data_IF_488447637910
#
_entry.id   IF_488447637910
#
_cell.length_a   1.000
_cell.length_b   1.000
_cell.length_c   1.000
_cell.angle_alpha   90.00
_cell.angle_beta   90.00
_cell.angle_gamma   90.00
#
_symmetry.space_group_name_H-M   'P 1'
#
loop_
_entity.id
_entity.type
_entity.pdbx_description
1 polymer ?
#
# COMPACT_ATOMS: atom_id res chain seq x y z
N UNK A 1 -35.24 -29.72 -15.59
CA UNK A 1 -33.88 -29.55 -14.92
C UNK A 1 -33.59 -30.16 -13.90
N UNK A 2 -32.08 -30.87 -14.71
CA UNK A 2 -31.41 -31.93 -14.29
C UNK A 2 -29.97 -30.84 -14.15
N UNK A 3 -29.57 -30.74 -12.69
CA UNK A 3 -28.35 -30.42 -12.04
C UNK A 3 -27.30 -31.55 -12.18
N UNK A 4 -26.14 -31.39 -13.02
CA UNK A 4 -25.26 -32.26 -13.34
C UNK A 4 -24.30 -31.77 -11.96
N UNK A 5 -24.51 -32.74 -10.67
CA UNK A 5 -23.09 -32.60 -9.68
C UNK A 5 -22.07 -33.25 -9.95
N UNK A 6 -20.73 -32.26 -10.95
CA UNK A 6 -19.47 -33.25 -11.11
C UNK A 6 -18.77 -33.82 -9.88
N UNK A 7 -18.49 -34.44 -9.25
CA UNK A 7 -17.91 -35.46 -8.58
C UNK A 7 -16.26 -34.71 -8.47
N UNK A 8 -15.93 -34.40 -7.47
CA UNK A 8 -14.46 -34.24 -7.36
C UNK A 8 -13.74 -35.26 -7.74
N UNK A 9 -14.01 -36.36 -7.98
CA UNK A 9 -13.25 -37.54 -8.42
C UNK A 9 -12.84 -37.60 -9.74
N UNK A 10 -14.04 -36.69 -10.95
CA UNK A 10 -13.99 -36.88 -12.13
C UNK A 10 -13.09 -35.87 -12.62
N UNK A 11 -12.76 -34.58 -11.60
CA UNK A 11 -11.94 -33.58 -11.88
C UNK A 11 -10.23 -33.99 -11.29
N UNK A 12 -10.05 -35.04 -10.74
CA UNK A 12 -8.98 -35.29 -9.85
C UNK A 12 -8.89 -36.63 -11.69
N UNK A 13 -9.49 -36.97 -12.27
CA UNK A 13 -8.94 -37.87 -13.07
C UNK A 13 -8.27 -37.21 -14.66
N UNK A 14 -9.44 -36.09 -14.79
CA UNK A 14 -8.76 -34.77 -15.81
C UNK A 14 -7.07 -34.25 -15.75
N UNK A 15 -6.94 -33.99 -14.09
CA UNK A 15 -5.42 -33.32 -13.61
C UNK A 15 -4.20 -34.91 -14.26
N UNK A 16 -4.99 -35.89 -13.39
CA UNK A 16 -3.68 -37.06 -14.02
C UNK A 16 -3.45 -37.48 -15.49
N UNK A 17 -4.56 -37.00 -16.57
CA UNK A 17 -4.23 -37.43 -17.98
C UNK A 17 -3.59 -36.13 -18.23
N UNK A 18 -3.13 -35.17 -17.60
CA UNK A 18 -2.03 -33.95 -18.38
C UNK A 18 -0.92 -34.26 -17.91
N UNK A 19 -0.93 -34.48 -17.01
CA UNK A 19 0.50 -34.89 -16.36
C UNK A 19 0.90 -36.17 -16.79
N UNK A 20 0.45 -36.96 -16.96
CA UNK A 20 1.00 -38.08 -18.05
C UNK A 20 1.70 -37.68 -19.09
N UNK A 21 0.93 -36.46 -20.00
CA UNK A 21 1.45 -36.32 -21.35
C UNK A 21 2.87 -35.37 -21.10
N UNK A 22 2.93 -34.88 -20.04
CA UNK A 22 4.17 -33.80 -19.48
C UNK A 22 5.34 -34.73 -19.21
N UNK A 23 5.01 -35.80 -18.81
CA UNK A 23 6.06 -36.95 -18.43
C UNK A 23 6.32 -37.78 -19.68
N UNK A 24 5.80 -37.68 -20.59
CA UNK A 24 6.06 -38.49 -22.12
C UNK A 24 6.95 -37.35 -22.72
N UNK A 25 7.01 -36.30 -22.63
CA UNK A 25 7.90 -35.44 -23.60
C UNK A 25 9.03 -35.04 -23.03
N UNK A 26 9.11 -35.55 -21.32
CA UNK A 26 10.52 -35.25 -21.06
C UNK A 26 11.43 -36.53 -21.18
N UNK A 27 11.06 -37.47 -22.05
CA UNK A 27 12.14 -38.26 -22.64
C UNK A 27 12.90 -37.97 -24.24
N UNK A 28 12.52 -36.84 -25.02
CA UNK A 28 12.89 -36.47 -26.06
C UNK A 28 14.27 -35.28 -25.57
N UNK A 29 14.23 -34.81 -24.98
CA UNK A 29 15.02 -33.61 -24.05
C UNK A 29 16.86 -34.06 -23.50
N UNK A 30 17.50 -35.56 -23.62
CA UNK A 30 18.52 -36.02 -23.19
C UNK A 30 19.91 -35.58 -23.68
N UNK A 31 20.28 -34.33 -24.13
CA UNK A 31 21.20 -34.18 -24.52
C UNK A 31 21.97 -32.70 -24.71
N UNK A 32 21.55 -31.62 -23.80
CA UNK A 32 21.66 -30.36 -23.05
C UNK A 32 22.48 -30.65 -21.49
N UNK A 33 23.79 -29.61 -21.74
CA UNK A 33 24.36 -30.28 -20.26
C UNK A 33 23.76 -29.06 -19.50
N UNK A 34 22.87 -29.14 -18.64
CA UNK A 34 21.68 -28.43 -18.03
C UNK A 34 23.05 -28.22 -16.71
N UNK A 35 23.25 -26.92 -16.21
CA UNK A 35 23.49 -26.45 -15.01
C UNK A 35 23.16 -26.47 -14.05
N UNK A 36 24.13 -27.26 -13.02
CA UNK A 36 23.13 -27.48 -11.61
C UNK A 36 22.16 -26.43 -11.22
N UNK A 37 20.92 -26.85 -11.36
CA UNK A 37 20.01 -26.23 -10.74
C UNK A 37 20.29 -24.94 -9.13
N UNK A 38 20.13 -23.93 -9.39
CA UNK A 38 19.78 -23.24 -8.36
C UNK A 38 19.63 -23.45 -7.12
N UNK A 39 20.32 -23.11 -5.64
CA UNK A 39 19.19 -23.66 -4.46
C UNK A 39 18.05 -23.18 -4.41
N UNK A 40 17.34 -22.05 -5.11
CA UNK A 40 16.27 -21.77 -5.43
C UNK A 40 15.69 -22.90 -6.45
N UNK A 41 15.91 -23.17 -7.35
CA UNK A 41 14.99 -24.16 -8.48
C UNK A 41 15.04 -25.39 -7.40
N UNK A 42 15.75 -25.64 -6.82
CA UNK A 42 15.89 -26.67 -5.82
C UNK A 42 14.80 -27.10 -4.93
N UNK A 43 14.30 -25.81 -4.33
CA UNK A 43 13.35 -25.61 -3.74
C UNK A 43 12.56 -25.85 -4.31
N UNK A 44 11.86 -24.70 -5.52
CA UNK A 44 11.32 -25.19 -6.22
C UNK A 44 10.39 -26.38 -6.78
N UNK A 45 11.45 -26.76 -7.12
CA UNK A 45 10.98 -28.69 -7.88
C UNK A 45 10.40 -29.21 -6.14
N UNK A 46 11.08 -29.15 -5.21
CA UNK A 46 10.87 -29.93 -4.00
C UNK A 46 9.13 -29.73 -3.49
N UNK A 47 9.27 -28.11 -3.80
CA UNK A 47 7.96 -27.63 -3.42
C UNK A 47 7.09 -28.56 -4.46
N UNK A 48 7.20 -28.14 -5.88
CA UNK A 48 6.06 -28.45 -6.71
C UNK A 48 6.16 -30.37 -6.44
N UNK A 49 7.13 -31.30 -6.53
CA UNK A 49 6.97 -32.18 -6.01
C UNK A 49 5.91 -32.93 -4.42
N UNK A 50 6.11 -31.79 -3.76
CA UNK A 50 5.86 -32.55 -2.36
C UNK A 50 4.47 -31.73 -2.02
N UNK A 51 3.93 -30.63 -2.67
CA UNK A 51 2.50 -30.39 -2.64
C UNK A 51 2.03 -29.69 -3.89
N UNK A 52 1.53 -30.58 -4.13
CA UNK A 52 0.48 -31.30 -5.43
C UNK A 52 -0.45 -30.07 -5.62
N UNK A 53 -0.65 -28.84 -5.06
CA UNK A 53 -1.42 -27.36 -5.20
C UNK A 53 -1.18 -26.41 -5.13
N UNK A 54 -1.01 -26.23 -5.91
CA UNK A 54 -0.24 -24.19 -6.38
C UNK A 54 -0.98 -23.46 -5.60
N UNK A 55 -2.20 -23.64 -5.84
CA UNK A 55 -3.22 -22.79 -5.08
C UNK A 55 -2.77 -23.12 -3.17
N UNK A 56 -2.80 -23.63 -2.99
CA UNK A 56 -1.87 -24.01 -1.17
C UNK A 56 -1.18 -22.86 -1.31
N UNK A 57 -0.07 -22.93 -1.92
CA UNK A 57 1.56 -22.57 -2.20
C UNK A 57 1.13 -20.89 -2.03
N UNK A 58 0.13 -20.73 -2.71
CA UNK A 58 -0.44 -18.88 -3.12
C UNK A 58 -1.28 -18.21 -1.72
N UNK A 59 -2.05 -19.36 -1.27
CA UNK A 59 -2.80 -19.04 -0.09
C UNK A 59 -1.63 -18.81 0.89
N UNK A 60 -0.59 -19.67 1.21
CA UNK A 60 0.00 -19.07 2.76
C UNK A 60 0.67 -18.51 2.25
N UNK A 61 1.57 -18.21 0.79
CA UNK A 61 2.27 -16.37 0.65
C UNK A 61 1.27 -15.64 1.04
N UNK A 62 0.02 -15.45 0.29
CA UNK A 62 -1.07 -14.44 0.81
C UNK A 62 -0.91 -14.24 2.49
N UNK A 63 -1.44 -15.53 3.24
CA UNK A 63 -1.70 -15.48 4.41
C UNK A 63 -0.54 -15.28 5.34
N UNK A 64 1.13 -15.05 4.85
CA UNK A 64 2.46 -14.77 5.39
C UNK A 64 2.40 -12.87 5.21
N UNK A 65 2.39 -12.36 3.80
CA UNK A 65 1.95 -11.50 3.93
C UNK A 65 0.73 -10.46 4.87
N UNK A 66 -0.14 -11.19 4.89
CA UNK A 66 -1.57 -10.38 5.73
C UNK A 66 -1.07 -10.60 6.91
N UNK A 67 -0.41 -11.57 7.28
CA UNK A 67 0.16 -11.84 8.66
C UNK A 67 0.93 -10.23 9.06
N UNK A 68 2.00 -10.43 8.06
CA UNK A 68 3.24 -9.46 8.47
C UNK A 68 2.42 -8.08 8.29
N UNK A 69 1.36 -8.02 7.35
CA UNK A 69 0.46 -6.08 7.52
C UNK A 69 -0.07 -6.11 8.63
N UNK A 70 -0.90 -7.27 9.36
CA UNK A 70 -1.40 -7.05 10.65
C UNK A 70 -0.38 -6.58 11.52
N UNK A 71 0.68 -7.14 11.67
CA UNK A 71 1.45 -6.86 12.82
C UNK A 71 2.02 -5.68 12.81
N UNK A 72 1.97 -4.98 11.28
CA UNK A 72 2.64 -3.77 11.48
C UNK A 72 1.76 -3.01 11.40
N UNK A 73 0.39 -3.17 11.02
CA UNK A 73 -0.44 -1.93 11.24
C UNK A 73 -1.64 -2.24 12.47
N UNK A 74 -0.99 -2.83 13.64
CA UNK A 74 -1.58 -3.05 14.73
C UNK A 74 -2.05 -1.64 15.50
N UNK A 75 -2.92 -1.78 15.85
CA UNK A 75 -4.06 -0.72 16.84
C UNK A 75 -2.71 -1.02 18.53
N UNK A 76 -2.47 -0.28 19.05
CA UNK A 76 -1.66 0.31 19.80
C UNK A 76 -2.47 1.14 21.26
N UNK A 77 -3.69 -0.10 21.35
CA UNK A 77 -4.34 0.47 22.29
C UNK A 77 -3.95 0.33 24.16
N UNK A 78 -3.00 -0.85 24.18
CA UNK A 78 -2.55 -0.70 25.71
C UNK A 78 -1.33 0.36 25.50
N UNK A 79 -0.51 0.49 24.64
CA UNK A 79 0.23 1.82 24.86
C UNK A 79 -0.36 3.00 24.56
N UNK A 80 -1.80 3.21 24.36
CA UNK A 80 -2.20 3.96 24.37
C UNK A 80 -3.09 4.20 25.63
N UNK A 81 -3.20 3.69 26.76
CA UNK A 81 -3.99 3.54 27.56
C UNK A 81 -2.67 4.01 28.55
N UNK A 82 -1.85 3.16 28.49
CA UNK A 82 -0.75 3.38 29.95
C UNK A 82 0.32 5.02 29.44
N UNK A 83 0.43 5.16 27.99
CA UNK A 83 1.50 6.38 27.68
C UNK A 83 0.74 7.93 27.16
N UNK A 84 -0.39 7.33 27.01
CA UNK A 84 -1.17 8.44 25.71
C UNK A 84 -1.01 8.41 24.46
N UNK A 85 -2.09 9.18 23.99
CA UNK A 85 -2.06 9.09 22.09
C UNK A 85 -1.01 8.80 21.60
N UNK A 86 -0.13 10.50 22.12
CA UNK A 86 0.89 11.05 21.41
C UNK A 86 1.74 9.91 21.21
N UNK A 87 2.34 9.54 22.06
CA UNK A 87 3.70 8.55 22.01
C UNK A 87 3.14 6.62 21.22
N UNK A 88 1.87 6.74 21.65
CA UNK A 88 1.25 5.76 20.49
C UNK A 88 1.19 5.66 19.58
N UNK A 89 1.01 6.84 18.69
CA UNK A 89 1.53 6.98 17.39
C UNK A 89 2.27 7.30 16.70
N UNK A 90 3.22 7.80 17.78
CA UNK A 90 4.79 7.78 17.68
C UNK A 90 5.59 6.84 17.60
N UNK A 91 4.70 5.90 18.06
CA UNK A 91 5.48 4.25 18.15
C UNK A 91 5.13 3.51 17.41
N UNK A 92 4.11 3.43 16.45
CA UNK A 92 3.45 3.09 15.62
C UNK A 92 3.73 3.67 14.14
N UNK A 93 4.30 4.76 14.21
CA UNK A 93 5.02 5.57 12.87
C UNK A 93 6.39 5.01 12.75
N UNK A 94 7.32 4.81 14.03
CA UNK A 94 8.37 4.77 14.42
C UNK A 94 8.71 2.90 13.80
N UNK A 95 7.54 2.41 13.84
CA UNK A 95 7.06 0.58 13.81
C UNK A 95 6.98 0.51 12.40
N UNK A 96 6.71 1.17 11.66
CA UNK A 96 6.42 1.36 10.14
C UNK A 96 7.52 2.27 9.49
N UNK A 97 8.73 2.22 10.26
CA UNK A 97 9.96 2.62 9.34
C UNK A 97 9.56 4.58 9.20
N UNK A 98 8.55 4.90 9.41
CA UNK A 98 8.33 6.23 8.79
C UNK A 98 8.97 7.20 10.18
N UNK A 99 8.72 8.64 9.51
CA UNK A 99 9.11 9.43 11.04
C UNK A 99 7.86 10.23 11.45
N UNK A 100 7.91 11.31 12.00
CA UNK A 100 7.43 12.61 12.34
C UNK A 100 8.41 13.74 12.96
N UNK A 101 7.02 14.60 13.07
CA UNK A 101 7.60 15.69 14.31
C UNK A 101 6.70 16.42 15.01
N UNK A 102 7.05 16.60 16.36
CA UNK A 102 6.36 17.17 17.33
C UNK A 102 5.88 18.85 16.92
N UNK A 103 4.77 19.54 16.90
CA UNK A 103 4.14 20.58 17.50
C UNK A 103 5.49 21.89 17.53
N UNK A 104 5.55 22.71 16.96
CA UNK A 104 6.97 24.06 17.38
C UNK A 104 8.33 23.12 17.63
N UNK A 105 8.05 21.73 17.09
CA UNK A 105 10.07 21.56 17.37
C UNK A 105 10.57 21.17 15.31
N UNK A 106 11.92 21.40 15.18
CA UNK A 106 12.27 21.59 14.11
C UNK A 106 13.10 20.05 13.78
N UNK A 107 13.23 19.41 14.94
CA UNK A 107 13.89 17.61 14.76
C UNK A 107 12.83 16.80 14.12
N UNK A 108 13.55 16.00 13.31
CA UNK A 108 12.43 14.95 13.01
C UNK A 108 12.58 13.77 13.67
N UNK A 109 12.17 12.69 14.57
CA UNK A 109 12.16 11.78 15.16
C UNK A 109 11.82 10.66 13.85
N UNK A 110 13.56 9.46 14.06
CA UNK A 110 13.14 8.68 12.05
C UNK A 110 14.06 7.55 12.80
N UNK A 111 14.31 6.35 12.33
CA UNK A 111 14.84 5.70 12.58
C UNK A 111 16.13 5.82 11.84
N UNK A 112 17.47 5.34 12.71
CA UNK A 112 18.77 5.31 12.25
C UNK A 112 19.59 4.68 11.24
N UNK A 113 20.61 4.35 10.51
CA UNK A 113 20.90 3.45 9.40
C UNK A 113 20.93 2.05 10.29
N UNK A 114 20.88 1.89 11.20
CA UNK A 114 20.88 0.54 12.11
C UNK A 114 19.37 0.12 12.49
N UNK A 115 18.33 0.98 12.08
CA UNK A 115 17.24 0.85 12.22
C UNK A 115 16.43 0.82 13.95
N UNK A 116 17.32 1.71 14.70
CA UNK A 116 16.98 1.59 16.24
C UNK A 116 16.39 3.29 16.00
N UNK A 117 15.85 3.48 17.40
CA UNK A 117 14.89 4.78 17.25
C UNK A 117 15.71 5.19 18.28
N UNK A 118 15.61 6.36 18.84
CA UNK A 118 16.07 7.29 20.03
C UNK A 118 14.60 7.16 20.64
N UNK A 119 14.79 6.73 22.51
CA UNK A 119 13.13 7.04 22.80
C UNK A 119 13.25 8.83 23.81
N UNK A 120 13.87 9.33 23.45
CA UNK A 120 13.53 10.59 23.66
C UNK A 120 12.75 11.11 23.08
N UNK A 121 11.37 10.86 22.26
CA UNK A 121 9.89 11.12 22.09
C UNK A 121 8.73 10.71 22.87
N UNK A 122 9.56 9.78 23.97
CA UNK A 122 8.90 9.36 25.38
C UNK A 122 8.78 10.73 26.48
N UNK A 123 9.37 11.89 26.37
CA UNK A 123 9.90 13.01 26.89
C UNK A 123 8.96 14.00 26.58
N UNK A 124 7.99 13.74 25.17
CA UNK A 124 6.82 14.50 24.60
C UNK A 124 5.07 14.00 24.53
N UNK A 125 5.03 13.67 25.44
CA UNK A 125 3.90 13.02 26.27
C UNK A 125 2.46 13.88 25.31
N UNK A 126 2.24 15.16 26.12
CA UNK A 126 1.85 16.44 25.98
C UNK A 126 1.16 17.00 25.32
N UNK A 127 3.02 16.80 23.54
CA UNK A 127 2.95 17.54 22.38
C UNK A 127 2.22 16.88 21.63
N UNK A 128 1.18 17.12 20.69
CA UNK A 128 1.28 17.10 19.27
C UNK A 128 1.55 16.37 18.49
N UNK A 129 1.63 15.40 17.47
CA UNK A 129 2.38 15.39 16.66
C UNK A 129 2.02 16.39 15.20
N UNK A 130 2.71 17.30 14.72
CA UNK A 130 2.26 18.14 13.36
C UNK A 130 2.51 17.48 12.40
N UNK A 131 3.65 16.80 11.73
CA UNK A 131 4.15 16.20 10.83
C UNK A 131 4.05 14.95 10.33
N UNK A 132 4.02 14.01 9.71
CA UNK A 132 3.84 12.81 9.83
C UNK A 132 4.64 12.02 8.29
N UNK A 133 5.79 11.53 8.49
CA UNK A 133 6.23 10.88 6.99
C UNK A 133 6.20 9.60 7.09
N UNK A 134 5.39 8.54 6.37
CA UNK A 134 5.24 7.27 6.71
C UNK A 134 5.70 6.52 4.96
N UNK A 135 5.93 7.74 4.02
CA UNK A 135 6.56 7.30 2.75
C UNK A 135 7.53 5.67 2.57
N UNK A 136 6.58 5.36 1.58
CA UNK A 136 7.42 3.90 1.15
C UNK A 136 7.35 2.76 2.20
N UNK A 137 5.81 2.94 3.26
CA UNK A 137 5.38 2.15 4.36
C UNK A 137 4.90 1.06 3.93
N UNK A 138 4.70 0.09 4.61
CA UNK A 138 3.15 -0.63 4.55
C UNK A 138 1.93 -0.47 5.74
N UNK A 139 2.13 0.97 5.69
CA UNK A 139 0.50 1.55 6.27
C UNK A 139 -0.61 1.36 5.46
N UNK A 140 -1.70 0.88 6.18
CA UNK A 140 -3.23 0.69 5.77
C UNK A 140 -3.63 1.85 6.40
N UNK A 141 -5.14 1.16 6.09
CA UNK A 141 -6.30 1.93 6.49
C UNK A 141 -6.21 1.66 8.33
N UNK A 142 -6.01 0.62 8.69
CA UNK A 142 -6.08 -0.16 10.29
C UNK A 142 -4.98 0.79 10.54
N UNK A 143 -3.55 0.71 10.59
CA UNK A 143 -2.33 1.66 10.68
C UNK A 143 -2.88 2.90 11.25
N UNK A 144 -3.65 3.54 10.46
CA UNK A 144 -4.07 4.67 10.46
C UNK A 144 -4.99 5.18 11.80
N UNK A 145 -5.66 4.36 12.12
CA UNK A 145 -6.40 4.31 13.71
C UNK A 145 -5.72 4.98 14.83
N UNK A 146 -4.13 4.47 14.31
CA UNK A 146 -3.14 4.76 15.72
C UNK A 146 -2.78 5.94 15.70
N UNK A 147 -3.71 7.08 14.45
CA UNK A 147 -3.52 8.44 14.54
C UNK A 147 -4.43 8.95 14.70
N UNK A 148 -5.74 8.39 14.47
CA UNK A 148 -6.95 9.35 15.20
C UNK A 148 -7.01 10.12 16.19
N UNK A 149 -6.15 10.13 16.83
CA UNK A 149 -6.63 11.15 18.21
C UNK A 149 -5.35 12.36 18.18
N UNK A 150 -4.30 12.37 17.14
CA UNK A 150 -3.86 13.44 16.67
C UNK A 150 -4.33 14.75 15.76
N UNK A 151 -4.98 15.78 16.82
CA UNK A 151 -5.74 16.71 16.50
C UNK A 151 -4.76 17.70 16.41
N UNK A 152 -3.49 17.68 15.89
CA UNK A 152 -2.63 18.50 15.41
C UNK A 152 -1.73 18.46 14.38
N UNK A 153 -2.64 16.87 13.59
CA UNK A 153 -2.05 16.86 12.65
C UNK A 153 -1.65 17.91 11.28
N UNK A 154 -1.26 18.15 10.43
CA UNK A 154 -1.06 18.88 9.42
C UNK A 154 -0.65 18.78 8.44
N UNK A 155 0.62 18.05 8.35
CA UNK A 155 1.40 17.11 7.16
C UNK A 155 1.14 15.70 7.28
N UNK A 156 0.46 15.14 6.35
CA UNK A 156 0.94 13.91 6.02
C UNK A 156 1.33 13.52 4.57
N UNK A 157 2.48 12.25 4.67
CA UNK A 157 2.86 11.82 3.44
C UNK A 157 3.20 10.52 3.50
N UNK A 158 1.83 10.05 2.58
CA UNK A 158 2.03 8.16 2.35
C UNK A 158 2.27 7.78 1.21
N UNK A 159 3.58 8.85 0.63
CA UNK A 159 3.55 8.57 -1.00
C UNK A 159 4.38 7.04 -1.33
N UNK A 160 3.72 6.48 -2.11
CA UNK A 160 4.93 4.99 -2.33
C UNK A 160 4.19 4.05 -1.35
N UNK A 161 3.33 4.59 -1.09
CA UNK A 161 2.74 3.19 0.23
C UNK A 161 1.41 2.58 -0.86
N UNK A 162 2.47 0.82 -0.66
CA UNK A 162 1.53 -0.02 -1.68
C UNK A 162 -0.19 -0.75 -1.36
N UNK A 163 -0.29 0.08 -0.06
CA UNK A 163 -1.29 -0.52 0.89
C UNK A 163 -2.20 0.86 1.10
N UNK A 164 -1.74 2.12 0.70
CA UNK A 164 -3.29 2.91 1.06
C UNK A 164 -4.32 2.92 -0.28
N UNK A 165 -5.39 2.91 0.17
CA UNK A 165 -6.47 2.49 -1.04
C UNK A 165 -7.62 3.86 -0.82
N UNK A 166 -8.64 3.61 -1.40
CA UNK A 166 -9.74 4.27 -1.30
C UNK A 166 -10.28 4.84 0.15
N UNK A 167 -10.49 3.77 0.65
CA UNK A 167 -10.96 2.95 2.44
C UNK A 167 -9.68 3.78 3.34
N UNK A 168 -8.67 3.93 3.23
CA UNK A 168 -7.82 4.70 3.62
C UNK A 168 -7.81 6.70 3.58
N UNK A 169 -8.31 6.81 2.09
CA UNK A 169 -8.42 8.56 1.93
C UNK A 169 -9.49 8.88 2.27
N UNK A 170 -10.75 7.91 2.44
CA UNK A 170 -12.14 7.90 2.99
C UNK A 170 -12.18 8.18 4.48
N UNK A 171 -11.40 7.63 5.24
CA UNK A 171 -10.62 8.27 6.41
C UNK A 171 -10.36 9.12 6.98
N UNK A 172 -9.57 9.99 5.91
CA UNK A 172 -8.94 11.27 6.68
C UNK A 172 -9.65 12.09 6.57
N UNK A 173 -11.23 12.08 7.03
CA UNK A 173 -12.09 13.18 7.23
C UNK A 173 -12.21 13.34 8.34
N UNK A 174 -11.16 13.05 8.82
CA UNK A 174 -11.08 13.17 10.91
C UNK A 174 -10.41 14.29 10.53
N UNK A 175 -9.43 14.43 10.15
CA UNK A 175 -8.76 15.57 10.20
C UNK A 175 -8.95 16.84 8.95
N UNK A 176 -9.81 16.95 8.89
CA UNK A 176 -10.90 17.75 8.00
C UNK A 176 -10.72 19.22 8.29
N UNK A 177 -10.28 19.79 9.57
CA UNK A 177 -9.85 21.03 9.83
C UNK A 177 -8.57 21.12 10.12
N UNK A 178 -7.39 20.45 10.45
CA UNK A 178 -6.19 20.06 10.62
C UNK A 178 -5.33 20.07 9.76
N UNK A 179 -5.83 19.00 8.83
CA UNK A 179 -4.80 18.43 7.48
C UNK A 179 -4.78 19.74 6.70
N UNK A 180 -3.09 20.18 6.18
CA UNK A 180 -2.91 21.25 5.38
C UNK A 180 -2.25 20.55 4.04
N UNK A 181 -1.35 19.32 4.71
CA UNK A 181 -0.63 19.44 3.42
C UNK A 181 -0.92 17.52 3.28
N UNK A 182 -1.03 17.12 2.39
CA UNK A 182 -1.22 15.94 1.82
C UNK A 182 -0.70 15.04 0.44
N UNK A 183 0.29 14.31 0.64
CA UNK A 183 0.84 13.51 -0.21
C UNK A 183 1.05 12.48 -0.23
N UNK A 184 -0.01 11.97 -1.76
CA UNK A 184 -0.64 10.35 -1.80
C UNK A 184 -0.06 10.00 -3.36
N UNK A 185 1.16 10.50 -3.19
CA UNK A 185 1.65 10.45 -5.12
C UNK A 185 2.58 9.00 -4.79
N UNK A 186 2.36 8.22 -6.19
CA UNK A 186 3.04 7.16 -6.19
C UNK A 186 2.12 5.93 -5.25
N UNK A 187 1.20 6.08 -5.24
CA UNK A 187 0.12 4.86 -4.31
C UNK A 187 -0.58 3.78 -5.38
N UNK A 188 -0.59 2.65 -5.82
CA UNK A 188 -0.96 2.16 -6.51
C UNK A 188 -2.37 1.96 -6.78
N UNK A 189 -2.89 1.82 -5.42
CA UNK A 189 -4.15 1.20 -5.11
C UNK A 189 -5.43 2.49 -5.13
N UNK A 190 -5.01 3.71 -5.11
CA UNK A 190 -5.84 5.01 -4.96
C UNK A 190 -6.24 5.05 -6.69
N UNK A 191 -7.68 5.63 -6.52
CA UNK A 191 -8.54 5.42 -7.41
C UNK A 191 -9.54 6.81 -7.65
N UNK A 192 -9.83 7.24 -8.67
CA UNK A 192 -10.62 8.25 -8.56
C UNK A 192 -11.95 8.34 -7.70
N UNK A 193 -11.81 7.42 -7.44
CA UNK A 193 -13.03 7.39 -5.69
C UNK A 193 -13.06 7.51 -5.07
N UNK A 194 -11.67 7.13 -4.82
CA UNK A 194 -11.10 7.86 -3.21
C UNK A 194 -10.61 8.93 -3.37
N UNK A 195 -9.79 9.63 -4.22
CA UNK A 195 -9.87 10.70 -4.56
C UNK A 195 -10.95 12.06 -4.04
N UNK A 196 -12.05 11.38 -4.61
CA UNK A 196 -13.35 12.30 -4.33
C UNK A 196 -13.56 12.31 -2.77
N UNK A 197 -12.99 11.53 -2.20
CA UNK A 197 -13.39 11.44 -0.63
C UNK A 197 -12.56 12.71 0.41
N UNK A 198 -11.52 13.13 -0.42
CA UNK A 198 -10.83 14.21 -0.26
C UNK A 198 -11.69 15.54 -0.06
N UNK A 199 -13.03 15.91 -0.89
CA UNK A 199 -13.60 17.18 -0.47
C UNK A 199 -14.13 17.33 0.48
N UNK A 200 -13.85 16.43 1.54
CA UNK A 200 -14.05 16.63 2.94
C UNK A 200 -13.13 17.25 3.56
N UNK A 201 -11.57 17.19 3.07
CA UNK A 201 -10.63 18.23 3.70
C UNK A 201 -10.40 19.44 3.48
N UNK A 202 -11.14 20.04 4.54
CA UNK A 202 -11.66 22.05 4.43
C UNK A 202 -10.15 22.68 4.27
N UNK A 203 -9.40 21.76 5.20
CA UNK A 203 -8.09 22.70 5.92
C UNK A 203 -7.26 22.39 4.79
N UNK A 204 -7.54 21.37 3.58
CA UNK A 204 -6.48 21.13 2.61
C UNK A 204 -5.69 22.44 1.74
N UNK A 205 -4.22 22.52 1.94
CA UNK A 205 -3.76 23.97 1.05
C UNK A 205 -2.84 23.54 -0.19
N UNK A 206 -2.41 22.14 0.02
CA UNK A 206 -1.27 21.45 -0.80
C UNK A 206 -1.40 19.90 -1.06
N UNK A 207 -1.60 19.32 -2.06
CA UNK A 207 -2.20 18.03 -2.53
C UNK A 207 -1.26 17.60 -3.64
N UNK A 208 -0.56 16.30 -3.46
CA UNK A 208 0.34 15.50 -4.22
C UNK A 208 -0.50 14.94 -4.43
N UNK A 209 -0.73 14.73 -5.78
CA UNK A 209 -1.27 13.24 -6.52
C UNK A 209 -0.69 12.58 -8.16
N UNK A 210 0.97 13.16 -7.94
CA UNK A 210 1.41 12.73 -8.99
C UNK A 210 1.90 11.08 -9.13
N UNK A 211 1.71 10.60 -10.32
CA UNK A 211 1.98 9.62 -10.82
C UNK A 211 1.20 8.09 -9.48
N UNK A 212 0.24 8.76 -10.06
CA UNK A 212 -1.04 7.50 -9.50
C UNK A 212 -1.34 6.76 -10.75
N UNK A 213 -0.98 5.40 -10.87
CA UNK A 213 -0.95 4.28 -11.78
C UNK A 213 -2.34 3.80 -12.32
N UNK A 214 -3.79 4.05 -11.72
CA UNK A 214 -4.86 3.77 -11.54
C UNK A 214 -5.71 4.78 -12.25
N UNK A 215 -5.30 6.38 -12.41
CA UNK A 215 -5.41 7.51 -12.74
C UNK A 215 -5.42 7.16 -14.18
N UNK A 216 -6.74 7.41 -15.35
CA UNK A 216 -6.65 7.16 -16.67
C UNK A 216 -6.51 8.39 -17.24
N UNK A 217 -7.06 9.32 -16.98
CA UNK A 217 -7.07 11.22 -17.36
C UNK A 217 -6.57 11.93 -16.35
N UNK A 218 -5.19 12.32 -15.79
CA UNK A 218 -4.46 12.50 -15.17
C UNK A 218 -5.07 14.17 -14.77
N UNK A 219 -5.06 14.90 -15.78
CA UNK A 219 -5.17 16.14 -16.31
C UNK A 219 -6.75 16.59 -15.90
N UNK A 220 -7.84 15.69 -16.26
CA UNK A 220 -8.47 15.84 -15.94
C UNK A 220 -8.84 15.53 -14.82
N UNK A 221 -8.46 15.03 -13.84
CA UNK A 221 -8.73 14.10 -12.63
C UNK A 221 -8.21 15.97 -11.58
N UNK A 222 -6.79 16.19 -12.00
CA UNK A 222 -6.67 17.65 -11.25
C UNK A 222 -7.42 18.83 -11.63
N UNK A 223 -7.75 19.08 -12.70
CA UNK A 223 -9.34 20.40 -12.91
C UNK A 223 -10.13 19.65 -11.43
N UNK A 224 -10.65 18.91 -11.82
CA UNK A 224 -11.70 18.17 -11.18
C UNK A 224 -11.11 18.12 -9.34
N UNK A 225 -9.91 18.57 -8.94
CA UNK A 225 -9.83 18.15 -7.91
C UNK A 225 -9.13 19.92 -7.54
N UNK A 226 -8.78 20.23 -8.24
CA UNK A 226 -8.98 22.23 -7.98
C UNK A 226 -10.47 22.53 -7.94
N UNK A 227 -11.59 22.30 -8.49
CA UNK A 227 -12.64 22.31 -8.41
C UNK A 227 -13.09 22.49 -6.86
N UNK A 228 -12.72 21.12 -6.58
CA UNK A 228 -13.49 20.42 -5.15
C UNK A 228 -12.44 21.16 -3.91
N UNK A 229 -11.92 21.55 -4.42
CA UNK A 229 -10.70 22.13 -3.40
C UNK A 229 -10.19 23.13 -3.50
N UNK A 230 -10.82 24.45 -4.04
CA UNK A 230 -10.55 26.31 -4.45
C UNK A 230 -9.45 26.61 -4.14
N UNK A 231 -8.92 26.00 -2.49
CA UNK A 231 -7.71 27.15 -1.92
C UNK A 231 -6.78 25.60 -1.86
N UNK A 232 -6.89 24.73 -2.50
CA UNK A 232 -5.42 23.62 -2.71
C UNK A 232 -4.84 23.86 -3.56
N UNK A 233 -3.30 24.29 -3.70
CA UNK A 233 -2.62 23.82 -5.05
C UNK A 233 -2.92 22.27 -5.07
N UNK A 234 -2.90 21.58 -6.28
CA UNK A 234 -2.88 20.27 -6.35
C UNK A 234 -1.34 20.38 -7.66
N UNK A 235 -1.05 19.12 -7.00
CA UNK A 235 0.64 18.96 -7.84
C UNK A 235 0.72 17.72 -8.51
N UNK A 236 0.48 17.59 -10.09
CA UNK A 236 0.00 16.54 -10.57
C UNK A 236 0.97 15.95 -11.70
N UNK A 237 2.23 15.10 -11.60
CA UNK A 237 3.41 15.68 -12.38
C UNK A 237 3.56 13.80 -12.45
N UNK A 238 4.25 13.24 -13.41
CA UNK A 238 4.99 12.24 -14.11
C UNK A 238 3.30 11.10 -14.30
N UNK A 239 2.62 12.02 -15.50
CA UNK A 239 2.03 11.19 -16.26
C UNK A 239 2.34 11.58 -17.73
N UNK A 240 2.30 10.31 -18.60
CA UNK A 240 2.35 10.47 -20.08
C UNK A 240 1.50 11.09 -20.51
N UNK A 241 1.49 12.66 -21.18
CA UNK A 241 0.94 12.86 -22.11
C UNK A 241 1.02 12.58 -23.22
N UNK A 242 1.33 11.60 -23.80
CA UNK A 242 1.50 11.21 -25.31
C UNK A 242 0.35 10.32 -25.88
N UNK A 243 -0.55 10.70 -24.96
CA UNK A 243 -2.05 9.97 -26.06
C UNK A 243 -2.96 11.46 -26.00
N UNK A 244 -2.63 13.21 -25.55
CA UNK A 244 -3.33 13.56 -25.97
C UNK A 244 -3.43 14.23 -27.71
N UNK A 245 -2.25 13.92 -28.12
CA UNK A 245 -1.72 14.36 -29.76
C UNK A 245 -2.30 13.14 -31.26
N UNK A 246 -3.12 12.28 -30.60
CA UNK A 246 -3.19 11.03 -31.80
C UNK A 246 -4.67 10.99 -32.37
N UNK A 247 -5.32 12.47 -31.87
CA UNK A 247 -6.98 12.63 -32.72
C UNK A 247 -7.32 13.66 -33.33
N UNK A 248 -5.79 14.88 -33.74
CA UNK A 248 -5.97 15.54 -34.88
C UNK A 248 -5.17 16.01 -36.08
N UNK A 249 -5.09 14.34 -36.67
CA UNK A 249 -4.41 14.66 -37.90
C UNK A 249 -5.27 13.13 -38.79
N UNK A 250 -6.23 13.83 -38.87
CA UNK A 250 -7.32 13.15 -39.59
C UNK A 250 -8.52 13.89 -40.05
N UNK A 251 -8.44 15.21 -41.16
CA UNK A 251 -9.17 15.44 -42.21
C UNK A 251 -8.50 16.97 -42.64
N UNK A 252 -8.33 16.41 -43.51
CA UNK A 252 -7.25 17.45 -44.72
C UNK A 252 -7.24 17.03 -45.96
#
# INVERSE_FOLDING_TARGET
>A
MQHHTWTRVELMRRSCRQVTLLAAASRYWSSIPVAPPSLQSRLLLFLSQRFHDIETILSWSSWFKNRGLRQKNFFYGYTQQNYGDNIAAAYCILSLKGGFRFAGQSEWFRLDRRGKFNWDFMNHRDTSIEEVDVSNTLINYTGLENLVKQRGLRTLSVSGCAEVDDWFLSRLHIFQDTLEELDISNCPRISVGGLAALQKLRGLRRLNVSSLPKLQNPGLVAILLEEMLPHCHVTAVGYDHSLIYSHTQTDG
#
